data_IF_802853075517
#
_entry.id   IF_802853075517
#
_cell.length_a   1.000
_cell.length_b   1.000
_cell.length_c   1.000
_cell.angle_alpha   90.00
_cell.angle_beta   90.00
_cell.angle_gamma   90.00
#
_symmetry.space_group_name_H-M   'P 1'
#
loop_
_entity.id
_entity.type
_entity.pdbx_description
1 polymer ?
#
# COMPACT_ATOMS: atom_id res chain seq x y z
N UNK A 1 -4.21 -5.29 14.00
CA UNK A 1 -4.73 -4.49 13.79
C UNK A 1 -5.22 -4.94 12.03
N UNK A 2 -6.42 -4.57 12.12
CA UNK A 2 -7.18 -4.67 10.44
C UNK A 2 -6.53 -3.49 10.17
N UNK A 3 -6.91 -3.73 8.16
CA UNK A 3 -6.61 -2.41 7.79
C UNK A 3 -5.41 -2.69 6.60
N UNK A 4 -5.33 -1.53 5.59
CA UNK A 4 -4.51 -1.32 5.02
C UNK A 4 -2.83 -0.32 5.12
N UNK A 5 -1.79 -0.99 5.33
CA UNK A 5 -0.47 -0.38 5.87
C UNK A 5 1.09 -0.46 5.32
N UNK A 6 1.61 0.25 5.37
CA UNK A 6 3.12 -0.02 5.01
C UNK A 6 4.00 0.18 6.56
N UNK A 7 4.85 -0.94 6.54
CA UNK A 7 5.61 -1.16 7.45
C UNK A 7 7.19 -1.11 7.06
N UNK A 8 8.48 -0.52 7.72
CA UNK A 8 9.57 -0.52 7.29
C UNK A 8 9.86 -1.82 8.49
N UNK A 9 10.71 -2.97 7.55
CA UNK A 9 11.29 -3.95 8.00
C UNK A 9 12.76 -4.06 8.28
N UNK A 10 13.42 -3.63 7.78
CA UNK A 10 14.81 -3.28 7.63
C UNK A 10 15.79 -2.04 7.04
N UNK A 11 17.08 -1.99 6.97
CA UNK A 11 17.70 -1.20 5.78
C UNK A 11 18.85 -2.50 5.77
N UNK A 12 19.24 -2.05 4.38
CA UNK A 12 20.18 -3.54 3.29
C UNK A 12 19.08 -4.84 3.19
N UNK A 13 18.17 -4.96 3.32
CA UNK A 13 17.75 -6.29 3.00
C UNK A 13 16.86 -6.11 1.78
N UNK A 14 16.68 -7.14 0.92
CA UNK A 14 16.27 -7.32 -0.57
C UNK A 14 15.16 -6.52 -0.78
N UNK A 15 14.20 -7.07 0.53
CA UNK A 15 12.71 -6.32 0.58
C UNK A 15 13.20 -5.16 2.03
N UNK A 16 13.16 -3.88 1.87
CA UNK A 16 13.10 -3.31 3.24
C UNK A 16 11.53 -2.43 3.83
N UNK A 17 10.63 -2.95 3.33
CA UNK A 17 8.99 -2.08 3.31
C UNK A 17 7.74 -3.50 2.76
N UNK A 18 7.33 -4.19 3.66
CA UNK A 18 5.94 -5.15 3.27
C UNK A 18 4.49 -3.65 3.96
N UNK A 19 3.66 -4.43 2.55
CA UNK A 19 2.57 -4.05 2.98
C UNK A 19 1.79 -4.77 3.17
N UNK A 20 0.69 -4.34 4.63
CA UNK A 20 -0.01 -5.17 5.04
C UNK A 20 -1.80 -5.07 4.50
N UNK A 21 -2.11 -6.21 4.21
CA UNK A 21 -3.56 -6.30 3.87
C UNK A 21 -4.22 -7.11 4.67
N UNK A 22 -4.76 -6.58 6.03
CA UNK A 22 -5.73 -7.11 6.98
C UNK A 22 -4.60 -7.68 7.76
N UNK A 23 -4.56 -9.63 7.85
CA UNK A 23 -4.05 -9.91 8.39
C UNK A 23 -2.34 -11.00 7.77
N UNK A 24 -2.73 -10.30 6.35
CA UNK A 24 -1.53 -11.24 5.49
C UNK A 24 -0.48 -9.79 5.26
N UNK A 25 0.82 -9.91 4.55
CA UNK A 25 1.75 -9.09 4.24
C UNK A 25 1.90 -9.23 3.20
N UNK A 26 2.77 -8.61 2.03
CA UNK A 26 3.17 -8.53 0.96
C UNK A 26 4.63 -8.07 1.21
N UNK A 27 6.06 -8.30 0.27
CA UNK A 27 7.25 -7.09 0.19
C UNK A 27 6.67 -6.60 -0.90
N UNK A 28 7.20 -5.24 -0.46
CA UNK A 28 7.36 -4.19 -1.58
C UNK A 28 8.50 -3.99 -2.09
N UNK A 29 8.82 -3.74 -3.47
CA UNK A 29 10.31 -3.54 -3.52
C UNK A 29 10.41 -1.85 -3.74
N UNK A 30 12.12 -1.67 -3.72
CA UNK A 30 11.93 -0.29 -3.17
C UNK A 30 11.91 0.57 -4.72
N UNK A 31 11.91 0.07 -5.56
CA UNK A 31 11.23 0.74 -7.10
C UNK A 31 9.57 1.15 -6.86
N UNK A 32 9.10 -0.12 -6.16
CA UNK A 32 7.95 0.33 -6.09
C UNK A 32 7.38 1.32 -5.09
N UNK A 33 8.28 1.35 -3.86
CA UNK A 33 8.08 2.64 -2.82
C UNK A 33 8.52 3.37 -3.10
N UNK A 34 9.97 4.09 -4.09
CA UNK A 34 9.60 4.77 -4.64
C UNK A 34 8.80 5.88 -5.56
N UNK A 35 8.39 4.82 -6.59
CA UNK A 35 7.79 5.37 -7.25
C UNK A 35 5.92 5.60 -6.77
N UNK A 36 5.27 4.70 -5.94
CA UNK A 36 4.16 5.37 -5.18
C UNK A 36 4.95 6.57 -3.77
N UNK A 37 5.53 7.06 -3.55
CA UNK A 37 5.89 8.19 -2.70
C UNK A 37 5.95 9.26 -4.12
N UNK A 38 6.74 9.47 -5.34
CA UNK A 38 6.55 10.39 -6.33
C UNK A 38 5.43 10.60 -6.39
N UNK A 39 4.47 9.59 -6.50
CA UNK A 39 3.15 9.74 -7.08
C UNK A 39 2.12 9.67 -5.49
N UNK A 40 2.46 9.95 -4.39
CA UNK A 40 1.91 10.59 -3.06
C UNK A 40 0.71 11.75 -3.37
N UNK A 41 1.19 12.79 -4.27
CA UNK A 41 -0.14 13.93 -4.16
C UNK A 41 -1.23 13.37 -4.93
N UNK A 42 -0.99 12.33 -5.82
CA UNK A 42 -2.35 12.39 -6.64
C UNK A 42 -3.32 12.08 -5.68
N UNK A 43 -4.73 12.20 -6.24
CA UNK A 43 -6.12 11.99 -5.94
C UNK A 43 -6.49 10.94 -5.44
N UNK A 44 -6.88 10.52 -4.43
CA UNK A 44 -6.79 9.03 -3.03
C UNK A 44 -7.17 8.01 -4.44
N UNK A 45 -8.24 8.20 -5.42
CA UNK A 45 -8.50 6.99 -6.08
C UNK A 45 -7.60 6.84 -7.21
N UNK A 46 -6.88 7.74 -7.68
CA UNK A 46 -5.59 7.38 -8.56
C UNK A 46 -4.37 6.72 -7.75
N UNK A 47 -4.12 7.47 -6.63
CA UNK A 47 -3.16 6.82 -5.42
C UNK A 47 -3.54 5.09 -5.48
N UNK A 48 -4.28 4.55 -5.31
CA UNK A 48 -5.72 3.59 -4.64
C UNK A 48 -4.89 2.76 -6.06
N UNK A 49 -5.63 3.08 -7.33
CA UNK A 49 -5.73 2.70 -8.98
C UNK A 49 -3.86 2.18 -9.13
N UNK A 50 -3.03 3.08 -9.41
CA UNK A 50 -1.59 2.69 -8.74
C UNK A 50 -1.03 2.24 -7.92
N UNK A 51 -1.41 1.81 -6.44
CA UNK A 51 -1.25 0.96 -5.40
C UNK A 51 -1.23 -0.28 -6.05
N UNK A 52 -2.79 -0.66 -6.21
CA UNK A 52 -3.56 -1.93 -6.70
C UNK A 52 -2.33 -2.29 -8.14
N UNK A 53 -2.22 -2.00 -8.91
CA UNK A 53 -1.93 -1.99 -10.07
C UNK A 53 0.03 -2.60 -9.62
N UNK A 54 0.42 -1.82 -8.53
CA UNK A 54 1.80 -1.91 -8.36
C UNK A 54 2.52 -2.87 -7.56
N UNK A 55 1.25 -3.65 -6.39
CA UNK A 55 1.78 -4.12 -5.50
C UNK A 55 0.26 -5.51 -5.95
N UNK A 56 -0.55 -5.70 -6.57
CA UNK A 56 -1.58 -6.19 -6.74
C UNK A 56 -1.06 -7.16 -8.48
N UNK A 57 0.31 -7.77 -7.93
CA UNK A 57 0.20 -8.77 -9.67
C UNK A 57 -0.10 -9.85 -9.84
N UNK A 58 -1.13 -10.05 -8.89
CA UNK A 58 -1.84 -11.02 -9.18
C UNK A 58 -3.60 -10.20 -9.12
N UNK A 59 -4.78 -11.14 -9.88
CA UNK A 59 -6.17 -10.65 -9.27
C UNK A 59 -6.69 -11.50 -8.15
N UNK A 60 -6.02 -11.93 -6.94
CA UNK A 60 -6.26 -12.62 -5.74
C UNK A 60 -5.62 -11.19 -5.22
N UNK A 61 -4.20 -11.01 -4.96
CA UNK A 61 -3.70 -9.60 -4.43
C UNK A 61 -4.47 -8.59 -4.50
N UNK A 62 -5.28 -8.11 -5.92
CA UNK A 62 -6.02 -6.78 -6.28
C UNK A 62 -7.46 -6.79 -5.30
N UNK A 63 -8.03 -8.10 -5.41
CA UNK A 63 -9.11 -8.40 -4.88
C UNK A 63 -8.94 -7.88 -2.94
N UNK A 64 -8.15 -8.91 -2.86
CA UNK A 64 -7.71 -8.72 -1.31
C UNK A 64 -7.62 -7.03 -0.88
N UNK A 65 -6.75 -6.17 -1.74
CA UNK A 65 -6.33 -5.00 -1.17
C UNK A 65 -7.99 -4.54 -1.11
N UNK A 66 -8.47 -4.27 -2.50
CA UNK A 66 -9.81 -3.33 -2.31
C UNK A 66 -11.00 -4.32 -1.30
N UNK A 67 -11.33 -5.63 -0.70
CA UNK A 67 -12.03 -6.12 0.24
C UNK A 67 -11.66 -5.41 1.30
N UNK A 68 -10.33 -4.93 1.88
CA UNK A 68 -10.18 -4.57 2.80
C UNK A 68 -9.74 -3.12 3.22
N UNK A 69 -9.48 -2.34 1.86
CA UNK A 69 -10.30 -1.08 1.93
C UNK A 69 -11.36 -1.22 2.10
N UNK A 70 -12.46 -1.66 1.60
CA UNK A 70 -13.72 -1.22 1.71
C UNK A 70 -14.89 -2.05 2.97
N UNK A 71 -13.70 -2.93 3.85
CA UNK A 71 -13.78 -3.50 5.15
C UNK A 71 -13.49 -2.21 5.88
N UNK A 72 -12.92 -1.19 5.72
CA UNK A 72 -12.17 -0.14 7.11
C UNK A 72 -13.46 0.97 6.65
N UNK A 73 -14.39 0.73 6.30
CA UNK A 73 -16.00 1.83 6.16
C UNK A 73 -15.58 3.44 6.14
N UNK A 74 -13.98 4.15 5.95
CA UNK A 74 -14.26 4.78 5.44
C UNK A 74 -12.49 5.12 4.04
N UNK A 75 -12.90 4.62 3.11
CA UNK A 75 -11.69 3.91 2.13
C UNK A 75 -11.06 5.04 2.03
N UNK A 76 -11.38 6.45 1.80
CA UNK A 76 -10.72 7.89 1.81
C UNK A 76 -9.45 8.12 2.13
N UNK A 77 -10.39 8.06 3.76
CA UNK A 77 -9.29 8.40 5.11
C UNK A 77 -8.11 7.44 5.18
N UNK A 78 -8.55 6.14 4.94
CA UNK A 78 -7.19 5.11 4.39
C UNK A 78 -6.58 5.46 3.65
N UNK A 79 -6.31 5.33 2.69
CA UNK A 79 -6.36 6.12 1.49
C UNK A 79 -4.90 6.98 1.69
N UNK A 80 -5.94 8.18 2.61
CA UNK A 80 -5.22 9.35 2.89
C UNK A 80 -3.58 9.14 3.80
N UNK A 81 -4.06 8.04 4.69
CA UNK A 81 -3.16 7.75 5.22
C UNK A 81 -2.23 6.98 4.83
N UNK A 82 -2.48 5.99 4.28
CA UNK A 82 -1.28 5.31 3.09
C UNK A 82 -0.37 6.21 2.46
N UNK A 83 -1.15 7.23 2.14
CA UNK A 83 -0.55 8.35 1.05
C UNK A 83 0.74 9.49 2.12
N UNK A 84 0.62 9.28 3.14
CA UNK A 84 1.18 10.36 4.05
C UNK A 84 2.44 8.63 4.58
N UNK A 85 1.53 7.81 5.27
CA UNK A 85 2.97 6.65 5.61
C UNK A 85 3.66 6.63 4.11
N UNK A 86 3.43 5.92 2.89
CA UNK A 86 4.86 6.22 2.04
C UNK A 86 5.45 7.02 1.87
N UNK A 87 4.87 8.33 2.57
CA UNK A 87 6.27 9.58 2.50
C UNK A 87 7.01 9.73 3.68
N UNK A 88 6.66 8.92 4.57
CA UNK A 88 7.85 8.96 6.00
C UNK A 88 8.87 7.58 5.50
N UNK A 89 8.28 6.65 4.81
CA UNK A 89 8.91 5.56 4.19
C UNK A 89 10.65 6.20 3.59
#
# INVERSE_FOLDING_TARGET
MKGLRFERIGKGQYYNVVFHIGSTYVPVSDETVEELKGQSLLPAERFLELLVDRIGYSSYLKDQIRTELRSSGDPVTQITVLQGAIREL
#
